data_IF_664132884919
#
_entry.id   IF_664132884919
#
_cell.length_a   1.000
_cell.length_b   1.000
_cell.length_c   1.000
_cell.angle_alpha   90.00
_cell.angle_beta   90.00
_cell.angle_gamma   90.00
#
_symmetry.space_group_name_H-M   'P 1'
#
loop_
_entity.id
_entity.type
_entity.pdbx_description
1 polymer ?
#
# COMPACT_ATOMS: atom_id res chain seq x y z
N UNK A 1 -34.81 5.32 5.52
CA UNK A 1 -33.47 5.41 4.62
C UNK A 1 -33.27 7.01 5.36
N UNK A 2 -32.41 6.81 6.14
CA UNK A 2 -32.30 8.98 6.27
C UNK A 2 -31.47 9.79 5.42
N UNK A 3 -31.83 10.78 5.29
CA UNK A 3 -31.54 11.69 4.75
C UNK A 3 -29.50 11.86 4.64
N UNK A 4 -28.97 11.53 6.38
CA UNK A 4 -27.89 10.89 6.07
C UNK A 4 -27.36 9.80 5.27
N UNK A 5 -28.12 8.83 5.17
CA UNK A 5 -27.99 7.67 4.44
C UNK A 5 -27.80 7.76 3.35
N UNK A 6 -28.52 8.53 2.24
CA UNK A 6 -28.72 9.49 1.53
C UNK A 6 -27.18 10.03 0.68
N UNK A 7 -26.77 10.82 1.80
CA UNK A 7 -26.01 11.90 1.60
C UNK A 7 -24.87 11.08 1.01
N UNK A 8 -24.09 10.03 2.29
CA UNK A 8 -23.20 9.30 1.92
C UNK A 8 -23.24 8.25 0.99
N UNK A 9 -24.08 8.03 0.52
CA UNK A 9 -24.53 6.55 -0.78
C UNK A 9 -23.95 8.16 -2.01
N UNK A 10 -24.56 8.76 -2.13
CA UNK A 10 -24.52 10.08 -3.32
C UNK A 10 -22.54 10.36 -3.44
N UNK A 11 -22.02 10.48 -2.27
CA UNK A 11 -20.70 10.78 -2.37
C UNK A 11 -19.80 9.91 -2.64
N UNK A 12 -20.09 8.50 -2.06
CA UNK A 12 -19.38 6.93 -2.75
C UNK A 12 -19.79 7.08 -3.97
N UNK A 13 -20.81 6.98 -4.74
CA UNK A 13 -21.12 6.88 -5.82
C UNK A 13 -19.95 7.94 -6.89
N UNK A 14 -20.35 9.57 -6.26
CA UNK A 14 -19.54 10.31 -6.75
C UNK A 14 -17.87 10.39 -6.68
N UNK A 15 -17.49 9.95 -5.92
CA UNK A 15 -16.19 9.32 -5.53
C UNK A 15 -15.55 8.23 -6.63
N UNK A 16 -16.05 7.21 -6.76
CA UNK A 16 -15.73 6.16 -7.62
C UNK A 16 -15.77 6.51 -8.96
N UNK A 17 -16.84 7.32 -9.33
CA UNK A 17 -17.59 7.65 -10.94
C UNK A 17 -15.72 8.80 -11.49
N UNK A 18 -15.24 9.43 -10.33
CA UNK A 18 -14.21 10.24 -10.35
C UNK A 18 -12.85 9.52 -10.37
N UNK A 19 -12.43 8.32 -9.59
CA UNK A 19 -11.40 7.82 -9.63
C UNK A 19 -11.33 6.75 -10.85
N UNK A 20 -12.53 5.90 -11.57
CA UNK A 20 -12.11 5.60 -12.77
C UNK A 20 -11.09 5.68 -14.08
N UNK A 21 -11.45 7.18 -14.07
CA UNK A 21 -10.85 7.51 -15.87
C UNK A 21 -9.07 8.13 -14.69
N UNK A 22 -8.81 7.90 -13.79
CA UNK A 22 -7.74 7.94 -13.01
C UNK A 22 -6.49 7.14 -13.18
N UNK A 23 -7.45 5.55 -13.10
CA UNK A 23 -6.71 4.56 -12.93
C UNK A 23 -5.43 4.04 -13.74
N UNK A 24 -5.75 4.72 -15.38
CA UNK A 24 -4.18 4.47 -16.18
C UNK A 24 -3.18 5.54 -15.70
N UNK A 25 -3.26 6.47 -15.24
CA UNK A 25 -2.33 7.16 -14.60
C UNK A 25 -1.72 6.55 -13.48
N UNK A 26 -2.25 5.69 -12.41
CA UNK A 26 -1.27 5.34 -11.24
C UNK A 26 -0.55 4.31 -11.96
N UNK A 27 -0.41 3.80 -12.85
CA UNK A 27 0.51 3.04 -14.08
C UNK A 27 1.39 3.72 -14.34
N UNK A 28 1.48 4.97 -14.30
CA UNK A 28 2.74 5.75 -14.50
C UNK A 28 3.80 5.97 -13.35
N UNK A 29 3.45 6.18 -12.05
CA UNK A 29 3.91 6.00 -10.75
C UNK A 29 5.00 4.73 -11.01
N UNK A 30 5.41 3.42 -11.46
CA UNK A 30 6.28 2.65 -11.07
C UNK A 30 6.92 3.04 -12.43
N UNK A 31 6.21 3.62 -13.40
CA UNK A 31 7.06 3.76 -14.62
C UNK A 31 7.85 4.97 -14.53
N UNK A 32 7.77 5.70 -13.82
CA UNK A 32 8.48 7.24 -13.29
C UNK A 32 9.69 6.95 -12.49
N UNK A 33 9.46 6.18 -11.31
CA UNK A 33 10.44 5.05 -10.83
C UNK A 33 11.19 4.88 -11.36
N UNK A 34 11.18 3.58 -12.42
CA UNK A 34 12.02 3.22 -13.34
C UNK A 34 13.03 4.34 -13.78
N UNK A 35 12.07 5.06 -14.56
CA UNK A 35 12.89 6.44 -15.21
C UNK A 35 13.37 6.98 -14.45
N UNK A 36 13.56 7.01 -13.63
CA UNK A 36 14.32 7.96 -12.47
C UNK A 36 15.49 7.23 -12.48
N UNK A 37 15.51 5.95 -12.05
CA UNK A 37 16.51 5.32 -11.44
C UNK A 37 17.78 4.70 -12.79
N UNK A 38 16.75 4.69 -13.83
CA UNK A 38 17.52 4.74 -15.07
C UNK A 38 18.03 5.80 -15.60
N UNK A 39 17.35 6.61 -15.34
CA UNK A 39 18.72 7.92 -15.60
C UNK A 39 19.78 8.45 -14.83
N UNK A 40 19.59 7.89 -13.33
CA UNK A 40 21.02 7.62 -12.69
C UNK A 40 21.64 6.01 -13.14
N UNK A 41 22.11 5.88 -13.88
CA UNK A 41 22.47 4.86 -14.65
C UNK A 41 22.33 3.67 -13.70
N UNK A 42 21.18 3.35 -13.08
CA UNK A 42 20.68 1.73 -12.95
C UNK A 42 19.60 1.05 -13.53
N UNK A 43 20.31 -0.17 -13.81
CA UNK A 43 19.35 -0.70 -14.93
C UNK A 43 18.61 -1.80 -14.08
N UNK A 44 17.15 -2.02 -14.25
CA UNK A 44 15.72 -3.06 -13.66
C UNK A 44 16.37 -4.11 -13.80
N UNK A 45 16.38 -5.10 -12.97
CA UNK A 45 16.72 -6.13 -12.87
C UNK A 45 15.46 -6.66 -12.74
N UNK A 46 14.89 -7.35 -14.04
CA UNK A 46 13.38 -7.71 -13.94
C UNK A 46 12.70 -8.98 -13.29
N UNK A 47 14.51 -9.93 -13.23
CA UNK A 47 14.08 -11.42 -11.98
C UNK A 47 13.43 -10.08 -10.72
N UNK A 48 14.54 -10.06 -10.41
CA UNK A 48 13.96 -9.31 -8.89
C UNK A 48 12.96 -8.23 -8.65
N UNK A 49 12.49 -7.19 -9.55
CA UNK A 49 11.23 -6.98 -9.68
C UNK A 49 10.09 -7.59 -9.65
N UNK A 50 10.41 -9.14 -10.36
CA UNK A 50 9.56 -9.98 -9.80
C UNK A 50 9.19 -10.77 -8.67
N UNK A 51 10.14 -10.90 -7.65
CA UNK A 51 10.64 -11.55 -6.86
C UNK A 51 9.62 -10.30 -5.95
N UNK A 52 9.94 -9.31 -5.89
CA UNK A 52 9.77 -8.19 -5.25
C UNK A 52 8.05 -8.14 -5.17
N UNK A 53 7.52 -7.90 -6.56
CA UNK A 53 6.14 -8.36 -7.09
C UNK A 53 5.33 -9.23 -6.02
N UNK A 54 6.30 -10.54 -5.94
CA UNK A 54 5.53 -11.54 -5.36
C UNK A 54 5.78 -11.96 -4.29
N UNK A 55 6.65 -11.40 -3.38
CA UNK A 55 6.95 -11.01 -2.32
C UNK A 55 5.76 -9.85 -1.20
N UNK A 56 5.86 -8.98 -1.99
CA UNK A 56 4.14 -7.91 -1.48
C UNK A 56 3.03 -8.79 -1.83
N UNK A 57 2.47 -9.70 -2.90
CA UNK A 57 1.60 -10.71 -2.77
C UNK A 57 1.61 -11.98 -1.85
N UNK A 58 2.90 -12.17 -1.49
CA UNK A 58 2.64 -13.05 -0.17
C UNK A 58 2.52 -12.42 1.34
N UNK A 59 2.95 -11.22 1.20
CA UNK A 59 2.83 -10.27 2.37
C UNK A 59 0.91 -9.84 2.63
N UNK A 60 0.48 -9.76 1.40
CA UNK A 60 -0.68 -9.61 1.19
C UNK A 60 -1.77 -10.99 1.96
N UNK A 61 -1.10 -12.05 1.49
CA UNK A 61 -1.87 -13.57 1.54
C UNK A 61 -1.59 -13.44 3.12
N UNK A 62 -0.47 -12.91 3.98
CA UNK A 62 -0.27 -13.55 5.29
C UNK A 62 -1.75 -12.51 6.08
N UNK A 63 -1.88 -11.53 5.72
CA UNK A 63 -2.81 -10.71 6.14
C UNK A 63 -4.07 -11.57 6.26
N UNK A 64 -4.60 -12.77 5.34
CA UNK A 64 -5.77 -13.17 4.92
C UNK A 64 -6.08 -14.10 6.65
N UNK A 65 -5.12 -14.72 7.11
CA UNK A 65 -5.28 -15.94 8.33
C UNK A 65 -5.82 -14.27 9.90
N UNK A 66 -4.86 -13.39 9.50
CA UNK A 66 -4.89 -12.55 10.66
C UNK A 66 -6.50 -12.03 10.46
N UNK A 67 -6.72 -11.93 9.17
CA UNK A 67 -8.19 -11.11 8.98
C UNK A 67 -9.14 -12.23 9.90
N UNK A 68 -9.34 -13.56 9.85
CA UNK A 68 -9.87 -14.56 10.00
C UNK A 68 -9.80 -14.44 11.70
N UNK A 69 -8.62 -14.31 11.97
CA UNK A 69 -8.45 -14.10 13.30
C UNK A 69 -9.39 -12.66 14.01
N UNK A 70 -9.60 -11.74 13.52
CA UNK A 70 -10.25 -10.53 13.77
C UNK A 70 -11.57 -10.76 13.47
N UNK A 71 -12.11 -11.87 12.79
CA UNK A 71 -13.78 -11.78 12.38
C UNK A 71 -14.99 -11.89 13.65
N UNK A 72 -14.21 -12.47 15.03
CA UNK A 72 -14.93 -12.18 16.11
C UNK A 72 -15.06 -11.08 16.82
N UNK A 73 -14.13 -9.95 16.75
CA UNK A 73 -13.67 -8.91 17.63
C UNK A 73 -14.57 -7.81 16.91
N UNK A 74 -15.11 -6.36 17.73
CA UNK A 74 -15.55 -5.05 17.07
C UNK A 74 -14.52 -4.92 16.01
N UNK A 75 -15.64 -4.49 15.18
CA UNK A 75 -14.81 -3.85 13.68
C UNK A 75 -13.61 -2.67 14.00
N UNK A 76 -13.86 -1.96 14.78
CA UNK A 76 -12.68 -0.92 14.98
C UNK A 76 -11.28 -1.56 15.25
N UNK A 77 -11.38 -2.73 16.47
CA UNK A 77 -10.20 -3.76 17.02
C UNK A 77 -10.01 -4.50 15.86
N UNK A 78 -10.72 -4.81 15.18
CA UNK A 78 -10.30 -5.93 14.07
C UNK A 78 -9.82 -5.11 13.19
N UNK A 79 -9.86 -3.79 12.60
CA UNK A 79 -9.13 -3.02 11.61
C UNK A 79 -7.87 -2.74 12.24
N UNK A 80 -7.21 -2.58 13.92
CA UNK A 80 -6.53 -1.79 14.21
C UNK A 80 -5.21 -3.07 14.00
N UNK A 81 -5.96 -4.92 14.27
CA UNK A 81 -5.00 -5.37 14.36
C UNK A 81 -4.33 -6.10 12.61
N UNK A 82 -5.39 -5.96 11.97
CA UNK A 82 -5.47 -6.12 10.41
C UNK A 82 -4.28 -5.49 9.92
N UNK A 83 -4.78 -3.70 9.97
CA UNK A 83 -3.76 -2.68 9.38
C UNK A 83 -2.37 -3.01 10.44
N UNK A 84 -2.45 -3.18 11.59
CA UNK A 84 -1.31 -3.06 12.86
C UNK A 84 -0.26 -4.37 12.32
N UNK A 85 -1.03 -5.39 11.93
CA UNK A 85 0.08 -6.67 11.31
C UNK A 85 0.61 -6.67 10.02
N UNK A 86 0.39 -5.09 9.42
CA UNK A 86 0.92 -5.17 7.62
C UNK A 86 2.50 -5.10 7.85
N UNK A 87 3.24 -4.02 8.75
CA UNK A 87 4.73 -3.97 9.58
C UNK A 87 5.26 -5.50 9.08
N UNK A 88 4.81 -6.23 10.53
CA UNK A 88 5.41 -7.52 10.59
C UNK A 88 5.67 -8.18 9.41
N UNK A 89 4.31 -8.58 8.78
CA UNK A 89 4.42 -9.36 7.36
C UNK A 89 5.14 -8.88 6.38
N UNK A 90 4.73 -7.98 5.76
CA UNK A 90 5.68 -7.15 4.84
C UNK A 90 7.22 -7.11 5.23
N UNK A 91 7.66 -6.73 6.04
CA UNK A 91 9.28 -6.59 6.73
C UNK A 91 9.37 -8.12 7.12
N UNK A 92 8.77 -8.68 7.34
CA UNK A 92 9.50 -10.20 7.51
C UNK A 92 9.49 -10.72 5.99
N UNK A 93 8.83 -10.90 5.03
CA UNK A 93 8.72 -11.13 3.84
C UNK A 93 9.55 -10.91 3.33
N UNK A 94 10.06 -9.27 3.12
CA UNK A 94 10.92 -8.59 2.85
C UNK A 94 12.23 -8.89 3.20
N UNK A 95 12.74 -9.10 4.56
CA UNK A 95 13.87 -9.59 5.00
C UNK A 95 13.95 -10.75 4.12
N UNK A 96 13.15 -11.79 4.25
CA UNK A 96 13.23 -13.08 3.50
C UNK A 96 13.95 -13.42 2.65
N UNK A 97 13.25 -12.73 1.71
CA UNK A 97 13.42 -12.62 0.17
C UNK A 97 14.68 -11.80 0.15
N UNK A 98 15.27 -11.15 0.72
CA UNK A 98 16.70 -10.40 1.11
C UNK A 98 17.79 -11.32 1.12
N UNK A 99 17.11 -12.35 1.84
CA UNK A 99 18.32 -13.28 2.49
C UNK A 99 18.47 -14.09 1.08
N UNK A 100 17.46 -14.41 0.53
CA UNK A 100 17.63 -15.76 0.17
C UNK A 100 17.52 -15.25 -1.68
N UNK A 101 17.53 -13.89 -2.12
CA UNK A 101 17.84 -13.69 -3.60
C UNK A 101 18.76 -12.84 -3.52
N UNK A 102 19.42 -11.68 -2.39
CA UNK A 102 20.47 -11.10 -2.70
C UNK A 102 20.40 -9.46 -2.35
N UNK A 103 21.71 -8.84 -1.66
CA UNK A 103 21.22 -8.17 -1.01
C UNK A 103 21.73 -5.99 -2.30
N UNK A 104 22.69 -7.06 -3.43
CA UNK A 104 23.41 -5.55 -3.99
C UNK A 104 22.51 -4.46 -4.31
N UNK A 105 22.77 -3.51 -4.71
CA UNK A 105 22.10 -2.48 -4.94
C UNK A 105 21.00 -2.67 -5.68
N UNK A 106 21.34 -2.73 -6.97
CA UNK A 106 20.24 -2.82 -8.23
C UNK A 106 19.27 -4.01 -7.94
N UNK A 107 19.66 -5.05 -7.50
CA UNK A 107 18.82 -6.12 -7.26
C UNK A 107 17.74 -5.72 -5.61
N UNK A 108 18.03 -5.26 -4.86
CA UNK A 108 17.18 -4.69 -3.30
C UNK A 108 16.66 -3.40 -4.34
N UNK A 109 16.82 -2.18 -4.70
CA UNK A 109 16.19 -1.59 -5.68
C UNK A 109 15.30 -2.20 -6.47
N UNK A 110 15.24 -3.28 -7.31
CA UNK A 110 14.57 -3.48 -8.26
C UNK A 110 13.54 -4.43 -7.49
N UNK A 111 13.71 -5.35 -6.59
CA UNK A 111 12.88 -5.62 -5.27
C UNK A 111 11.74 -4.41 -4.92
N UNK A 112 12.38 -3.30 -4.45
CA UNK A 112 11.57 -2.42 -4.41
C UNK A 112 10.52 -2.21 -4.86
N UNK A 113 10.80 -1.80 -6.13
CA UNK A 113 10.42 -1.06 -7.40
C UNK A 113 9.22 -2.35 -7.92
N UNK A 114 9.77 -3.47 -7.76
CA UNK A 114 8.29 -4.71 -8.17
C UNK A 114 7.56 -4.95 -6.83
N UNK A 115 7.82 -4.37 -5.37
CA UNK A 115 7.17 -4.12 -4.35
C UNK A 115 6.17 -3.03 -4.76
N UNK A 116 6.66 -2.04 -4.73
CA UNK A 116 5.54 -0.55 -5.05
C UNK A 116 4.83 -1.13 -6.14
N UNK A 117 5.33 -1.47 -7.41
CA UNK A 117 4.05 -1.86 -8.33
C UNK A 117 3.52 -2.32 -8.43
N UNK A 118 3.23 -3.65 -8.30
CA UNK A 118 2.22 -4.22 -8.01
C UNK A 118 1.27 -4.20 -6.41
N UNK A 119 1.32 -3.27 -5.55
CA UNK A 119 0.93 -2.41 -4.68
C UNK A 119 -0.22 -1.44 -5.69
N UNK A 120 0.47 -1.06 -6.39
CA UNK A 120 -0.22 -0.04 -7.39
C UNK A 120 -0.85 -0.94 -8.25
N UNK A 121 -0.94 -1.73 -8.82
CA UNK A 121 -1.66 -2.14 -9.40
C UNK A 121 -3.27 -3.12 -8.53
N UNK A 122 -2.63 -3.10 -7.31
CA UNK A 122 -3.91 -4.21 -6.14
C UNK A 122 -4.67 -2.96 -5.88
N UNK A 123 -4.01 -1.64 -5.76
CA UNK A 123 -4.93 -0.19 -6.04
C UNK A 123 -6.07 -0.23 -6.84
N UNK A 124 -5.47 -0.19 -8.13
CA UNK A 124 -6.32 -0.31 -9.18
C UNK A 124 -7.61 -1.52 -9.48
N UNK A 125 -7.19 -2.49 -9.16
CA UNK A 125 -7.75 -3.85 -8.94
C UNK A 125 -8.79 -2.90 -7.81
N UNK A 126 -8.80 -2.98 -6.63
CA UNK A 126 -9.35 -2.71 -5.46
C UNK A 126 -10.29 -1.33 -6.26
N UNK A 127 -10.20 -0.53 -6.49
CA UNK A 127 -11.12 0.15 -6.76
C UNK A 127 -11.79 0.33 -8.17
N UNK A 128 -11.44 -0.85 -9.20
CA UNK A 128 -12.22 -1.33 -10.16
C UNK A 128 -13.15 -2.48 -9.36
N UNK A 129 -12.87 -3.63 -8.22
CA UNK A 129 -14.26 -3.72 -7.21
C UNK A 129 -14.58 -3.21 -6.28
N UNK A 130 -14.07 -2.16 -5.95
CA UNK A 130 -15.26 -1.46 -5.41
C UNK A 130 -16.44 -0.56 -6.33
N UNK A 131 -15.68 0.10 -6.95
CA UNK A 131 -16.78 -0.03 -8.33
C UNK A 131 -17.77 -0.58 -8.66
N UNK A 132 -17.35 -1.88 -9.48
CA UNK A 132 -18.43 -2.52 -9.79
C UNK A 132 -19.30 -3.27 -8.61
N UNK A 133 -18.72 -3.50 -7.46
CA UNK A 133 -19.65 -3.62 -6.11
C UNK A 133 -20.90 -2.40 -5.76
N UNK A 134 -20.94 -1.17 -6.48
CA UNK A 134 -21.27 -0.05 -5.79
C UNK A 134 -22.70 0.34 -5.92
N UNK A 135 -23.14 -0.44 -6.89
CA UNK A 135 -24.93 -0.26 -7.19
C UNK A 135 -25.26 -1.66 -6.90
N UNK A 136 -24.19 -3.03 -6.66
CA UNK A 136 -24.87 -4.05 -5.91
C UNK A 136 -25.63 -3.85 -4.53
N UNK A 137 -26.49 -4.56 -4.24
CA UNK A 137 -27.19 -5.26 -2.99
C UNK A 137 -27.52 -6.42 -2.97
N UNK A 138 -26.91 -7.35 -3.74
CA UNK A 138 -26.94 -8.98 -2.92
C UNK A 138 -26.15 -9.47 -1.87
N UNK A 139 -26.37 -10.00 -1.19
CA UNK A 139 -25.89 -10.50 0.05
C UNK A 139 -24.36 -11.24 0.21
N UNK A 140 -23.70 -11.31 -0.90
CA UNK A 140 -22.60 -11.19 -1.71
C UNK A 140 -22.37 -10.13 -1.86
N UNK A 141 -22.20 -9.32 -2.29
CA UNK A 141 -22.17 -8.06 -2.56
C UNK A 141 -21.95 -6.99 -1.30
N UNK A 142 -23.20 -7.54 -0.09
CA UNK A 142 -22.80 -6.64 1.16
C UNK A 142 -21.44 -7.09 1.85
N UNK A 143 -21.67 -8.38 1.82
CA UNK A 143 -20.51 -9.11 2.40
C UNK A 143 -19.19 -8.51 1.90
N UNK A 144 -18.73 -8.39 0.43
CA UNK A 144 -17.25 -8.35 0.00
C UNK A 144 -17.87 -6.72 0.41
N UNK A 145 -18.23 -5.65 0.47
CA UNK A 145 -18.42 -4.43 0.95
C UNK A 145 -17.88 -4.66 2.07
N UNK A 146 -18.18 -5.07 2.99
CA UNK A 146 -17.76 -5.02 4.39
C UNK A 146 -16.84 -5.20 4.45
N UNK A 147 -16.13 -6.17 4.08
CA UNK A 147 -14.47 -6.49 4.02
C UNK A 147 -13.93 -5.67 3.44
N UNK A 148 -14.03 -4.98 2.62
CA UNK A 148 -13.21 -3.72 1.89
C UNK A 148 -13.49 -2.51 2.92
N UNK A 149 -14.45 -2.62 3.64
CA UNK A 149 -14.60 -1.75 4.58
C UNK A 149 -13.78 -1.66 5.77
N UNK A 150 -13.94 -2.88 6.17
CA UNK A 150 -12.91 -3.56 7.02
C UNK A 150 -11.16 -3.43 7.09
N UNK A 151 -11.09 -3.33 5.54
CA UNK A 151 -9.68 -3.03 5.11
C UNK A 151 -9.58 -1.21 5.24
N UNK A 152 -10.14 -0.78 5.38
CA UNK A 152 -10.25 0.70 5.56
C UNK A 152 -10.91 1.88 4.61
N UNK A 153 -11.44 1.26 3.77
CA UNK A 153 -11.13 1.73 2.17
C UNK A 153 -12.54 2.41 1.61
N UNK A 154 -12.75 3.19 2.49
CA UNK A 154 -14.18 3.85 2.28
C UNK A 154 -14.00 5.26 1.69
N UNK A 155 -13.32 5.88 2.06
CA UNK A 155 -12.93 6.99 1.37
C UNK A 155 -11.81 7.99 1.16
N UNK A 156 -10.98 8.05 -0.33
CA UNK A 156 -10.15 8.94 -0.71
C UNK A 156 -10.71 9.62 -2.19
N UNK A 157 -10.46 10.46 -1.81
CA UNK A 157 -10.88 11.35 -3.27
C UNK A 157 -9.49 11.13 -4.54
N UNK A 158 -10.03 10.59 -5.69
CA UNK A 158 -8.66 9.60 -6.46
C UNK A 158 -7.32 10.24 -7.13
N UNK A 159 -7.56 11.93 -6.69
CA UNK A 159 -6.44 12.77 -6.94
C UNK A 159 -5.32 12.68 -5.94
N UNK A 160 -5.77 12.60 -4.57
CA UNK A 160 -5.26 12.67 -3.57
C UNK A 160 -4.62 11.01 -3.28
N UNK A 161 -5.09 10.21 -3.57
CA UNK A 161 -4.68 8.48 -3.66
C UNK A 161 -3.31 8.46 -4.65
N UNK A 162 -3.22 9.68 -5.60
CA UNK A 162 -2.18 9.52 -6.56
C UNK A 162 -0.61 9.59 -5.92
N UNK A 163 -0.94 10.78 -4.82
CA UNK A 163 0.21 11.05 -4.40
C UNK A 163 0.29 9.92 -2.84
N UNK A 164 -0.36 9.69 -2.15
CA UNK A 164 -0.65 8.32 -1.13
C UNK A 164 0.49 7.20 -1.96
N UNK A 165 0.30 6.56 -3.23
CA UNK A 165 0.86 5.92 -3.88
C UNK A 165 2.02 5.93 -4.11
N UNK A 166 2.48 7.51 -4.89
CA UNK A 166 3.60 7.58 -4.71
C UNK A 166 5.05 7.81 -3.63
N UNK A 167 4.34 8.16 -2.35
CA UNK A 167 4.88 8.24 -1.07
C UNK A 167 5.16 6.84 -0.57
N UNK A 168 3.66 5.96 -0.57
CA UNK A 168 3.84 4.94 -0.71
C UNK A 168 5.19 3.88 -1.10
N UNK A 169 4.90 4.08 -2.90
CA UNK A 169 6.68 3.71 -3.61
C UNK A 169 7.22 3.83 -2.92
N UNK A 170 7.95 5.30 -2.74
CA UNK A 170 8.86 6.10 -2.35
C UNK A 170 9.41 4.90 -1.04
N UNK A 171 8.33 4.98 -0.24
CA UNK A 171 8.51 4.44 1.35
C UNK A 171 9.03 2.53 0.99
N UNK A 172 8.43 2.20 -0.20
CA UNK A 172 8.49 0.84 0.30
C UNK A 172 10.20 0.69 -0.31
N UNK A 173 10.46 1.21 -1.61
CA UNK A 173 11.90 1.43 -2.29
C UNK A 173 12.78 1.50 -1.25
N UNK A 174 12.42 2.67 -0.20
CA UNK A 174 13.75 3.07 0.38
C UNK A 174 14.00 2.21 1.68
N UNK A 175 12.78 1.27 2.22
CA UNK A 175 12.76 0.06 3.33
C UNK A 175 13.50 -1.02 2.59
N UNK A 176 13.17 -1.65 1.27
CA UNK A 176 13.81 -2.38 1.00
C UNK A 176 15.11 -2.49 0.67
N UNK A 177 15.98 -0.54 0.50
CA UNK A 177 17.32 -0.50 0.22
C UNK A 177 17.63 -0.62 1.51
N UNK A 178 17.11 -0.31 2.61
CA UNK A 178 17.83 0.29 4.36
C UNK A 178 17.72 -1.38 4.72
N UNK A 179 17.08 -2.34 4.45
CA UNK A 179 16.76 -3.64 4.62
C UNK A 179 17.98 -4.27 4.16
N UNK A 180 18.30 -4.39 2.87
CA UNK A 180 19.09 -4.62 2.21
C UNK A 180 20.61 -4.49 2.64
N UNK A 181 20.72 -3.19 2.78
CA UNK A 181 21.81 -2.44 3.34
C UNK A 181 22.39 -3.22 5.10
N UNK A 182 20.89 -3.20 5.83
CA UNK A 182 21.34 -3.45 7.49
C UNK A 182 20.27 -4.39 7.70
N UNK A 183 20.33 -5.50 7.80
CA UNK A 183 18.80 -6.60 7.53
C UNK A 183 18.43 -6.16 9.21
N UNK A 184 19.20 -6.19 9.80
CA UNK A 184 18.78 -5.79 11.58
C UNK A 184 18.02 -4.54 11.75
N UNK A 185 17.91 -3.66 10.96
CA UNK A 185 16.79 -2.35 10.45
C UNK A 185 15.10 -2.98 10.52
N UNK A 186 15.39 -4.19 9.89
CA UNK A 186 13.78 -4.56 10.17
C UNK A 186 13.17 -4.63 11.35
N UNK A 187 14.24 -4.81 12.80
CA UNK A 187 13.72 -4.66 14.01
C UNK A 187 12.74 -3.46 13.79
N UNK A 188 13.71 -2.32 13.54
CA UNK A 188 12.64 -0.93 13.78
C UNK A 188 11.89 -0.68 13.06
N UNK A 189 11.99 -0.90 11.38
CA UNK A 189 11.27 -0.90 10.53
C UNK A 189 9.71 -1.62 10.38
N UNK A 190 9.50 -2.85 11.59
CA UNK A 190 7.84 -3.46 11.54
C UNK A 190 7.04 -2.21 12.09
N UNK A 191 7.83 -2.39 13.78
CA UNK A 191 6.47 -1.00 14.25
C UNK A 191 6.91 0.21 13.52
N UNK A 192 7.51 1.00 12.94
CA UNK A 192 7.73 2.21 12.15
C UNK A 192 6.43 2.03 10.65
N UNK A 193 6.61 1.01 10.16
CA UNK A 193 5.63 0.57 8.87
C UNK A 193 4.14 0.20 9.92
N UNK A 194 4.06 -0.42 10.91
CA UNK A 194 2.88 -0.30 11.29
C UNK A 194 2.24 0.50 11.83
N UNK A 195 2.73 1.35 12.40
CA UNK A 195 2.69 3.04 12.99
C UNK A 195 2.50 3.83 11.55
N UNK A 196 2.76 4.06 10.77
CA UNK A 196 2.44 4.67 9.32
C UNK A 196 1.38 3.95 9.01
N UNK A 197 0.76 2.99 8.77
CA UNK A 197 -0.25 2.42 8.29
C UNK A 197 -1.85 2.75 8.58
N UNK A 198 -1.35 2.65 10.46
CA UNK A 198 -2.44 3.22 11.48
C UNK A 198 -2.53 4.34 11.45
N UNK A 199 -1.21 5.46 11.26
CA UNK A 199 -1.53 6.72 11.33
C UNK A 199 -1.89 7.27 10.31
N UNK A 200 -2.00 6.63 9.03
CA UNK A 200 -2.40 7.26 7.49
C UNK A 200 -3.87 6.60 7.56
N UNK A 201 -4.39 5.38 8.43
CA UNK A 201 -5.76 5.21 8.47
C UNK A 201 -6.81 6.07 9.31
N UNK A 202 -5.62 6.56 10.42
CA UNK A 202 -5.95 7.13 11.00
C UNK A 202 -6.35 8.95 10.77
N UNK A 203 -5.63 9.20 9.94
CA UNK A 203 -5.23 10.83 9.30
C UNK A 203 -6.46 10.70 8.17
N UNK A 204 -6.69 9.53 7.48
CA UNK A 204 -7.69 9.76 6.62
C UNK A 204 -8.90 10.29 7.08
N UNK A 205 -9.28 9.89 8.17
CA UNK A 205 -10.55 9.86 9.03
C UNK A 205 -10.72 11.17 9.24
N UNK A 206 -10.01 12.06 9.53
CA UNK A 206 -9.66 13.50 9.43
C UNK A 206 -9.27 14.64 8.59
N UNK A 207 -8.76 14.35 8.00
CA UNK A 207 -7.69 15.32 6.68
C UNK A 207 -7.24 14.29 5.96
N UNK A 208 -7.42 14.19 4.30
CA UNK A 208 -7.06 13.79 3.34
C UNK A 208 -5.39 14.20 3.29
N UNK A 209 -5.26 16.19 3.04
CA UNK A 209 -4.07 17.06 3.37
C UNK A 209 -3.33 16.61 3.81
N UNK A 210 -3.71 16.13 5.55
CA UNK A 210 -2.57 15.94 6.51
C UNK A 210 -2.38 14.67 6.28
N UNK A 211 -2.96 13.93 6.02
CA UNK A 211 -2.13 12.29 5.28
C UNK A 211 -1.39 12.34 4.19
N UNK A 212 -1.57 13.05 3.30
CA UNK A 212 -1.08 12.58 1.98
C UNK A 212 0.20 14.12 2.63
N UNK A 213 0.23 14.68 3.39
CA UNK A 213 1.88 15.34 3.79
C UNK A 213 2.37 14.78 4.53
N UNK A 214 1.65 13.73 5.65
CA UNK A 214 2.75 12.36 6.55
C UNK A 214 3.04 11.59 5.77
N UNK A 215 2.23 11.15 4.88
CA UNK A 215 3.22 10.15 3.73
C UNK A 215 4.35 9.99 2.78
N UNK A 216 4.02 11.41 2.34
CA UNK A 216 5.17 12.25 1.65
C UNK A 216 6.29 12.92 2.36
N UNK A 217 6.33 12.91 3.66
CA UNK A 217 7.86 13.22 4.49
C UNK A 217 8.26 11.46 5.07
N UNK A 218 7.30 10.84 4.90
CA UNK A 218 7.41 9.37 5.57
C UNK A 218 8.45 8.36 4.10
N UNK A 219 7.65 8.60 3.54
CA UNK A 219 8.25 7.90 1.86
C UNK A 219 9.17 8.94 1.50
N UNK A 220 9.93 9.94 1.61
CA UNK A 220 10.74 10.74 1.24
C UNK A 220 11.93 10.65 2.13
N UNK A 221 11.56 10.86 3.41
CA UNK A 221 12.59 10.03 4.75
C UNK A 221 12.87 8.79 4.26
N UNK A 222 12.06 8.14 3.89
CA UNK A 222 12.44 6.22 3.82
C UNK A 222 13.49 6.24 2.67
N UNK A 223 13.00 6.47 1.44
CA UNK A 223 13.45 6.67 0.68
C UNK A 223 15.22 7.24 0.38
N UNK A 224 15.40 8.78 0.36
CA UNK A 224 16.54 9.24 0.69
C UNK A 224 17.50 8.65 1.76
N UNK A 225 16.64 8.10 2.79
CA UNK A 225 17.67 7.28 3.89
C UNK A 225 17.98 6.10 3.11
N UNK A 226 17.15 5.19 2.36
CA UNK A 226 17.87 4.28 1.93
C UNK A 226 19.12 4.59 0.71
N UNK A 227 18.57 5.61 -0.32
CA UNK A 227 19.19 5.83 -1.13
C UNK A 227 21.05 6.92 -0.65
N UNK A 228 20.79 7.24 0.34
CA UNK A 228 21.98 7.92 1.26
C UNK A 228 22.79 6.65 2.18
N UNK A 229 22.72 5.65 2.31
CA UNK A 229 23.28 4.62 2.77
C UNK A 229 23.48 3.24 2.06
N UNK A 230 23.27 2.93 0.91
CA UNK A 230 23.34 2.17 0.27
C UNK A 230 24.56 2.86 -0.88
#
# INVERSE_FOLDING_TARGET
MTTHDKSKKESFEKSVKQSIPLLPIYLLIPILFWLAFRYTGTDMIWKAFGFGALGWIIALMLRGPISVLGMKLPKERAQKIIVGSSGPLEEGVRLGLLILTGTGFSWALSIGQGWAAVEVVYTIVQVVAIASLAKRTDEKAMQAKAMLEAQGMVSASPFWGLFERVSASAFHIGCTLLVAKYHWLVIALIPLHSFVNLGAVNLAKKSIARLEFYMAIVGIAALGAGLLVY
#
